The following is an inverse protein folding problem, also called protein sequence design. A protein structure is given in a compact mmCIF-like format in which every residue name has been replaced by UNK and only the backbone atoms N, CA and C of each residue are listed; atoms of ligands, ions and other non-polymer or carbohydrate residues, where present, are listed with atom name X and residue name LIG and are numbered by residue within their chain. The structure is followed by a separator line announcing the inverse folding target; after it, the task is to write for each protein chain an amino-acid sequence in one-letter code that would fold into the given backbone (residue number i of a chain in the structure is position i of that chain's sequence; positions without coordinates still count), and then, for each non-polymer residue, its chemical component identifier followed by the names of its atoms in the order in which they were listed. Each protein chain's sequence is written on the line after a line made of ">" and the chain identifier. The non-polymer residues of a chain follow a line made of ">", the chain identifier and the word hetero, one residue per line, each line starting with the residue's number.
data_IF_952419103460
#
_entry.id   IF_952419103460
#
_cell.length_a   1.000
_cell.length_b   1.000
_cell.length_c   1.000
_cell.angle_alpha   90.00
_cell.angle_beta   90.00
_cell.angle_gamma   90.00
#
_symmetry.space_group_name_H-M   'P 1'
#
loop_
_entity.id
_entity.type
_entity.pdbx_description
1 polymer ?
#
# COMPACT_ATOMS: atom_id res chain seq x y z
N UNK A 1 4.06 -45.89 52.28
CA UNK A 1 3.35 -46.50 50.95
C UNK A 1 3.02 -45.40 49.87
N UNK A 2 3.07 -43.68 50.29
CA UNK A 2 2.87 -42.60 49.23
C UNK A 2 3.46 -42.48 48.58
N UNK A 3 5.08 -42.94 48.44
CA UNK A 3 5.78 -42.48 47.40
C UNK A 3 5.47 -43.12 45.99
N UNK A 4 5.44 -44.82 46.10
CA UNK A 4 5.06 -45.52 44.44
C UNK A 4 3.91 -44.59 43.71
N UNK A 5 2.35 -44.14 44.58
CA UNK A 5 1.34 -43.98 43.82
C UNK A 5 1.92 -42.56 43.46
N UNK A 6 2.48 -41.75 43.78
CA UNK A 6 2.51 -40.12 43.29
C UNK A 6 3.53 -40.46 42.00
N UNK A 7 4.83 -41.39 42.18
CA UNK A 7 5.61 -41.50 40.88
C UNK A 7 4.88 -42.54 39.72
N UNK A 8 3.80 -43.02 40.22
CA UNK A 8 3.08 -43.54 38.70
C UNK A 8 2.12 -42.35 38.20
N UNK A 9 1.40 -41.74 39.30
CA UNK A 9 0.41 -40.59 38.84
C UNK A 9 1.36 -39.42 38.18
N UNK A 10 2.83 -38.86 38.47
CA UNK A 10 3.43 -38.14 37.73
C UNK A 10 4.09 -38.69 36.53
N UNK A 11 4.14 -40.42 36.64
CA UNK A 11 4.49 -40.86 35.25
C UNK A 11 3.53 -40.85 34.30
N UNK A 12 2.21 -40.98 34.86
CA UNK A 12 0.78 -40.97 33.87
C UNK A 12 0.95 -39.85 33.06
N UNK A 13 1.08 -38.68 33.82
CA UNK A 13 0.75 -37.21 33.76
C UNK A 13 1.84 -36.73 32.68
N UNK A 14 3.20 -37.07 33.10
CA UNK A 14 4.00 -36.71 31.81
C UNK A 14 3.70 -37.57 30.42
N UNK A 15 3.48 -38.74 30.70
CA UNK A 15 2.93 -39.83 29.47
C UNK A 15 2.10 -39.13 28.44
N UNK A 16 0.66 -38.90 29.22
CA UNK A 16 0.10 -38.14 28.46
C UNK A 16 0.20 -36.81 27.96
N UNK A 17 0.91 -35.99 28.30
CA UNK A 17 1.35 -34.69 27.60
C UNK A 17 2.30 -34.87 26.67
N UNK A 18 3.45 -35.71 26.75
CA UNK A 18 3.74 -36.52 25.95
C UNK A 18 3.39 -36.96 24.38
N UNK A 19 2.07 -37.90 24.83
CA UNK A 19 1.21 -38.17 23.53
C UNK A 19 0.33 -36.94 23.10
N UNK A 20 -0.25 -36.21 23.74
CA UNK A 20 -0.96 -35.34 23.65
C UNK A 20 0.12 -34.15 22.41
N UNK A 21 1.23 -34.17 22.12
CA UNK A 21 2.37 -33.28 21.70
C UNK A 21 2.65 -34.12 19.94
N UNK A 22 2.28 -35.30 20.01
CA UNK A 22 2.65 -36.31 18.79
C UNK A 22 1.63 -36.28 17.62
N UNK A 23 1.08 -35.46 17.38
CA UNK A 23 0.23 -35.24 16.10
C UNK A 23 0.88 -34.85 14.89
N UNK A 24 0.20 -35.52 13.96
CA UNK A 24 0.82 -35.30 12.48
C UNK A 24 0.79 -33.42 11.50
N UNK A 25 1.09 -33.21 12.48
CA UNK A 25 0.74 -31.44 11.63
C UNK A 25 2.62 -30.82 11.75
N UNK A 26 3.39 -30.66 10.45
CA UNK A 26 4.51 -30.37 10.24
C UNK A 26 4.54 -28.70 10.77
N UNK A 27 4.77 -28.52 12.21
CA UNK A 27 5.15 -27.36 12.67
C UNK A 27 6.13 -27.73 13.66
N UNK A 28 7.63 -26.88 13.62
CA UNK A 28 8.35 -27.21 15.01
C UNK A 28 8.06 -26.26 15.95
N UNK A 29 7.40 -26.85 17.10
CA UNK A 29 7.03 -26.06 18.31
C UNK A 29 6.44 -27.09 19.21
N UNK A 30 6.03 -26.96 20.37
CA UNK A 30 4.91 -26.99 21.46
C UNK A 30 3.64 -27.01 20.72
N UNK A 31 2.93 -28.63 20.39
CA UNK A 31 1.72 -28.79 19.59
C UNK A 31 0.88 -27.82 20.08
N UNK A 32 -0.09 -26.90 19.70
CA UNK A 32 -1.09 -25.91 20.22
C UNK A 32 -2.45 -26.73 19.59
N UNK A 33 -2.11 -28.04 18.87
CA UNK A 33 -3.22 -29.03 18.04
C UNK A 33 -3.48 -27.84 17.04
N UNK A 34 -5.19 -27.67 16.75
CA UNK A 34 -5.54 -26.80 15.87
C UNK A 34 -5.51 -25.59 15.56
N UNK A 35 -4.77 -25.10 16.86
CA UNK A 35 -4.39 -23.64 17.19
C UNK A 35 -2.79 -23.28 16.66
N UNK A 36 -2.35 -24.81 16.19
CA UNK A 36 -1.14 -24.42 15.41
C UNK A 36 -1.03 -24.02 14.27
N UNK A 37 -2.45 -24.13 13.38
CA UNK A 37 -2.64 -24.24 11.65
C UNK A 37 -2.58 -22.18 12.11
N UNK A 38 -1.77 -21.65 11.14
CA UNK A 38 -1.95 -20.39 11.40
C UNK A 38 -3.35 -20.02 10.96
N UNK A 39 -3.79 -19.02 11.52
CA UNK A 39 -5.18 -18.87 11.10
C UNK A 39 -4.70 -18.00 9.50
N UNK A 40 -5.56 -18.44 8.35
CA UNK A 40 -5.35 -17.64 7.55
C UNK A 40 -6.09 -16.47 6.94
N UNK A 41 -5.18 -15.90 7.08
CA UNK A 41 -5.64 -14.09 7.11
C UNK A 41 -6.74 -14.20 5.54
N UNK A 42 -8.04 -13.40 5.91
CA UNK A 42 -8.81 -13.48 4.91
C UNK A 42 -7.96 -12.59 3.39
N UNK A 43 -8.28 -13.59 2.40
CA UNK A 43 -7.73 -12.76 1.00
C UNK A 43 -8.07 -10.99 1.23
N UNK A 44 -9.27 -10.76 1.74
CA UNK A 44 -9.52 -9.25 1.27
C UNK A 44 -8.99 -8.50 2.14
N UNK A 45 -8.14 -9.16 4.05
CA UNK A 45 -7.44 -8.47 4.60
C UNK A 45 -5.79 -8.84 4.10
N UNK A 46 -5.61 -9.43 3.29
CA UNK A 46 -4.32 -9.68 2.83
C UNK A 46 -3.84 -8.83 1.94
N UNK A 47 -4.53 -8.06 0.71
CA UNK A 47 -5.35 -7.34 -0.52
C UNK A 47 -4.68 -5.97 0.28
N UNK A 48 -5.80 -5.52 1.61
CA UNK A 48 -5.70 -4.26 1.84
C UNK A 48 -4.25 -3.69 2.37
N UNK A 49 -3.38 -4.68 2.83
CA UNK A 49 -1.88 -4.59 3.28
C UNK A 49 -1.16 -4.25 1.81
N UNK A 50 -1.25 -5.52 0.82
CA UNK A 50 -0.21 -5.18 -0.12
C UNK A 50 -0.89 -4.00 -0.97
N UNK A 51 -1.87 -3.39 -1.36
CA UNK A 51 -2.07 -2.51 -1.75
C UNK A 51 -1.47 -1.14 -1.02
N UNK A 52 -1.75 -1.02 0.91
CA UNK A 52 -1.19 0.18 1.54
C UNK A 52 0.34 0.07 0.89
N UNK A 53 1.22 -1.49 1.21
CA UNK A 53 2.34 -1.28 1.09
C UNK A 53 3.00 -1.29 -0.29
N UNK A 54 2.68 -1.49 -1.62
CA UNK A 54 2.73 -0.69 -2.96
C UNK A 54 2.32 0.65 -2.97
N UNK A 55 1.44 1.01 -2.28
CA UNK A 55 1.25 2.70 -2.14
C UNK A 55 2.33 3.64 -1.71
N UNK A 56 2.53 3.08 -0.89
CA UNK A 56 3.55 3.58 0.57
C UNK A 56 4.63 3.61 -0.29
N UNK A 57 5.48 2.56 -0.73
CA UNK A 57 7.06 2.09 -1.23
C UNK A 57 6.75 3.12 -2.59
N UNK A 58 5.92 3.14 -3.39
CA UNK A 58 5.57 3.71 -4.64
C UNK A 58 5.46 5.62 -4.66
N UNK A 59 4.61 5.98 -4.13
CA UNK A 59 3.53 6.78 -4.13
C UNK A 59 3.84 7.71 -3.12
N UNK A 60 4.13 6.91 -2.07
CA UNK A 60 4.44 8.08 -0.41
C UNK A 60 5.50 8.48 -0.15
N UNK A 61 6.74 7.76 -0.76
CA UNK A 61 8.14 8.46 -0.43
C UNK A 61 8.57 9.40 -1.60
N UNK A 62 8.74 10.32 -1.01
CA UNK A 62 9.89 11.70 -1.58
C UNK A 62 11.09 10.81 -2.24
N UNK A 63 11.62 10.73 -3.43
CA UNK A 63 12.71 10.63 -4.31
C UNK A 63 13.94 11.86 -3.84
N UNK A 64 15.17 11.67 -3.17
CA UNK A 64 16.53 12.45 -3.27
C UNK A 64 17.12 12.27 -4.58
N UNK A 65 17.04 14.09 -5.88
CA UNK A 65 17.65 13.65 -6.72
C UNK A 65 19.02 14.46 -6.51
N UNK A 66 19.82 13.90 -7.32
CA UNK A 66 21.39 15.15 -7.84
C UNK A 66 20.92 16.10 -7.75
N UNK A 67 22.06 17.21 -7.94
CA UNK A 67 21.70 18.36 -7.71
C UNK A 67 20.80 19.19 -9.17
N UNK A 68 20.37 19.84 -9.36
CA UNK A 68 19.75 20.35 -10.66
C UNK A 68 21.38 20.79 -11.44
N UNK A 69 20.83 20.42 -12.78
CA UNK A 69 22.06 20.86 -14.24
C UNK A 69 22.21 22.23 -14.23
N UNK A 70 23.10 22.85 -13.85
CA UNK A 70 23.41 24.60 -14.32
C UNK A 70 22.83 24.92 -15.57
N UNK A 71 21.66 25.49 -15.44
CA UNK A 71 21.26 26.51 -16.39
C UNK A 71 20.14 25.94 -17.09
N UNK A 72 19.50 24.00 -16.95
CA UNK A 72 18.28 23.91 -17.79
C UNK A 72 16.93 24.02 -16.66
N UNK A 73 16.22 24.47 -17.33
CA UNK A 73 14.34 24.92 -16.72
C UNK A 73 14.13 23.88 -15.64
N UNK A 74 13.88 23.70 -14.22
CA UNK A 74 13.63 23.21 -13.25
C UNK A 74 12.22 22.33 -13.58
N UNK A 75 12.16 21.28 -14.91
CA UNK A 75 10.85 20.87 -15.25
C UNK A 75 10.82 19.41 -14.08
N UNK A 76 9.92 19.14 -13.45
CA UNK A 76 9.30 17.93 -13.29
C UNK A 76 9.73 17.00 -14.22
N UNK A 77 10.65 15.95 -13.54
CA UNK A 77 10.61 14.84 -14.58
C UNK A 77 9.71 13.97 -15.65
N UNK A 78 8.88 13.63 -14.15
CA UNK A 78 7.46 12.67 -14.54
C UNK A 78 6.15 13.00 -14.29
N UNK A 79 4.89 13.13 -15.28
CA UNK A 79 3.85 13.27 -14.82
C UNK A 79 3.43 12.08 -14.33
N UNK A 80 2.26 12.42 -13.32
CA UNK A 80 1.37 11.04 -12.27
C UNK A 80 1.47 9.88 -13.28
N UNK A 81 1.74 8.56 -13.06
CA UNK A 81 1.64 7.25 -13.65
C UNK A 81 0.08 7.29 -13.45
N UNK A 82 -0.09 6.61 -14.90
CA UNK A 82 -1.90 5.68 -14.74
C UNK A 82 -2.10 4.81 -13.59
N UNK A 83 -1.02 4.49 -13.13
CA UNK A 83 -1.25 3.07 -11.95
C UNK A 83 -1.70 4.04 -10.30
N UNK A 84 -1.16 5.29 -10.47
CA UNK A 84 -0.76 6.11 -9.47
C UNK A 84 -2.64 7.17 -9.55
N UNK A 85 -2.99 7.24 -10.89
CA UNK A 85 -3.80 8.26 -10.88
C UNK A 85 -5.34 7.01 -10.50
N UNK A 86 -5.29 5.84 -11.19
CA UNK A 86 -5.72 5.09 -11.05
C UNK A 86 -6.09 4.61 -8.59
N UNK A 87 -4.61 4.66 -8.36
CA UNK A 87 -4.96 4.16 -6.65
C UNK A 87 -5.48 5.64 -6.19
N UNK A 88 -5.42 6.67 -6.33
CA UNK A 88 -5.75 8.04 -6.07
C UNK A 88 -7.45 7.77 -6.53
N UNK A 89 -7.72 7.99 -7.39
CA UNK A 89 -9.09 6.99 -7.84
C UNK A 89 -10.07 6.49 -7.23
N UNK A 90 -8.87 5.36 -7.05
CA UNK A 90 -9.56 4.14 -5.69
C UNK A 90 -9.75 4.62 -4.10
N UNK A 91 -9.04 5.69 -3.80
CA UNK A 91 -8.69 5.89 -2.46
C UNK A 91 -10.16 7.40 -2.67
N UNK A 92 -10.11 8.26 -3.67
CA UNK A 92 -11.40 8.88 -3.53
C UNK A 92 -12.83 8.37 -3.87
N UNK A 93 -13.10 7.35 -4.80
CA UNK A 93 -14.38 6.75 -4.73
C UNK A 93 -14.05 5.02 -5.09
N UNK A 94 -14.07 4.41 -4.14
CA UNK A 94 -13.81 2.91 -4.20
C UNK A 94 -14.75 2.33 -5.07
N UNK A 95 -14.43 1.02 -5.78
CA UNK A 95 -14.87 0.26 -6.41
C UNK A 95 -14.71 -1.63 -6.05
N UNK A 96 -13.14 -1.54 -5.49
CA UNK A 96 -13.07 -2.38 -4.93
C UNK A 96 -13.92 -3.06 -3.08
N UNK A 97 -14.07 -4.06 -3.32
CA UNK A 97 -14.93 -4.09 -1.68
C UNK A 97 -16.03 -4.10 -1.46
N UNK A 98 -17.33 -4.58 -3.09
CA UNK A 98 -18.38 -4.88 -2.51
C UNK A 98 -18.33 -6.72 -1.86
N UNK A 99 -19.90 -6.72 -1.63
CA UNK A 99 -20.49 -8.12 -1.94
C UNK A 99 -20.63 -8.56 -3.23
N UNK A 100 -20.38 -9.75 -3.71
CA UNK A 100 -20.64 -10.42 -5.19
C UNK A 100 -22.06 -10.44 -5.73
N UNK A 101 -22.81 -9.78 -6.44
CA UNK A 101 -24.17 -10.13 -6.36
C UNK A 101 -25.00 -9.28 -5.98
N UNK A 102 -24.76 -8.64 -4.59
CA UNK A 102 -25.73 -7.90 -4.05
C UNK A 102 -25.41 -6.65 -4.01
N UNK A 103 -24.35 -6.28 -4.54
CA UNK A 103 -23.83 -4.54 -4.80
C UNK A 103 -22.19 -4.38 -5.08
N UNK A 104 -22.32 -4.41 -6.55
CA UNK A 104 -20.80 -4.31 -7.28
C UNK A 104 -20.77 -2.95 -7.98
N UNK A 105 -19.66 -2.32 -8.34
CA UNK A 105 -19.61 -0.99 -9.01
C UNK A 105 -18.60 -1.52 -10.41
N UNK A 106 -18.46 -1.23 -11.64
CA UNK A 106 -18.02 -1.56 -12.08
C UNK A 106 -17.47 -0.29 -13.17
N UNK A 107 -16.47 0.33 -13.43
CA UNK A 107 -15.75 1.15 -14.41
C UNK A 107 -15.23 0.60 -15.61
N UNK A 108 -16.13 2.05 -16.55
CA UNK A 108 -15.67 1.05 -18.11
C UNK A 108 -15.21 2.50 -18.81
N UNK A 109 -14.44 2.44 -20.36
CA UNK A 109 -13.86 3.59 -20.89
C UNK A 109 -13.39 4.71 -20.01
N UNK A 110 -12.65 4.38 -19.03
CA UNK A 110 -11.77 5.55 -18.44
C UNK A 110 -10.98 6.03 -19.49
N UNK A 111 -11.13 7.40 -19.02
CA UNK A 111 -10.41 8.17 -20.18
C UNK A 111 -9.58 9.09 -18.84
N UNK A 112 -8.22 9.38 -19.30
CA UNK A 112 -7.64 10.05 -18.37
C UNK A 112 -6.65 11.40 -18.90
N UNK A 113 -7.16 12.68 -19.13
CA UNK A 113 -6.58 13.77 -19.22
C UNK A 113 -5.26 14.47 -18.07
N UNK A 114 -4.16 14.75 -18.39
CA UNK A 114 -3.54 14.87 -17.12
C UNK A 114 -2.67 16.27 -17.43
N UNK A 115 -3.07 17.44 -16.33
CA UNK A 115 -2.52 18.99 -16.84
C UNK A 115 -1.50 19.46 -15.87
N UNK A 116 -0.56 19.80 -16.55
CA UNK A 116 0.57 20.38 -14.97
C UNK A 116 0.04 21.76 -14.79
N UNK A 117 -0.47 22.22 -13.37
CA UNK A 117 -0.91 23.29 -13.58
C UNK A 117 0.50 24.34 -12.43
N UNK A 118 1.64 23.94 -11.96
CA UNK A 118 2.64 24.46 -11.53
C UNK A 118 3.80 24.05 -11.44
N UNK A 119 4.78 24.42 -11.48
CA UNK A 119 5.87 23.65 -11.42
C UNK A 119 7.20 24.77 -11.01
N UNK A 120 7.71 24.70 -10.08
CA UNK A 120 8.89 25.30 -9.18
C UNK A 120 9.57 24.78 -8.21
N UNK A 121 10.75 25.85 -7.74
CA UNK A 121 11.26 24.92 -7.01
C UNK A 121 11.62 26.05 -5.90
N UNK A 122 11.85 25.44 -4.57
CA UNK A 122 12.17 26.38 -3.00
C UNK A 122 13.71 26.86 -3.15
N UNK A 123 13.45 28.38 -2.79
CA UNK A 123 14.84 29.00 -1.69
C UNK A 123 15.74 27.20 -1.05
N UNK A 124 17.26 27.37 -1.42
CA UNK A 124 17.57 26.01 -0.58
C UNK A 124 17.48 26.20 0.61
N UNK A 125 17.36 25.19 1.13
CA UNK A 125 16.82 25.18 3.02
C UNK A 125 17.96 23.58 3.32
N UNK A 126 18.14 24.01 4.64
CA UNK A 126 18.54 22.97 5.63
C UNK A 126 17.58 22.07 6.00
N UNK A 127 17.51 20.29 5.13
CA UNK A 127 16.43 19.60 5.69
C UNK A 127 17.27 18.46 6.90
N UNK A 128 16.82 18.22 7.74
CA UNK A 128 17.19 17.62 8.64
C UNK A 128 17.24 15.99 7.57
N UNK A 129 18.53 15.36 8.69
CA UNK A 129 18.92 13.81 7.78
C UNK A 129 19.51 13.98 5.90
N UNK A 130 18.96 15.00 5.44
CA UNK A 130 19.10 15.04 4.06
C UNK A 130 20.12 16.10 3.92
N UNK A 131 20.99 17.42 4.60
CA UNK A 131 21.13 17.98 4.65
C UNK A 131 21.03 19.49 3.45
N UNK A 132 21.36 20.00 2.98
CA UNK A 132 21.38 21.31 2.09
C UNK A 132 20.49 20.62 0.95
N UNK A 133 19.44 21.09 0.65
CA UNK A 133 18.73 20.69 -0.70
C UNK A 133 17.09 21.57 -0.90
N UNK A 134 17.15 21.52 -2.13
CA UNK A 134 15.81 22.11 -2.98
C UNK A 134 14.79 21.23 -2.51
N UNK A 135 13.35 22.14 -2.51
CA UNK A 135 11.90 21.43 -2.72
C UNK A 135 11.95 21.31 -3.98
N UNK A 136 11.37 20.85 -4.83
CA UNK A 136 10.72 20.60 -6.21
C UNK A 136 9.20 20.47 -6.15
N UNK A 137 8.69 21.16 -6.44
CA UNK A 137 6.85 21.22 -6.17
C UNK A 137 6.27 20.98 -7.86
N UNK A 138 5.76 20.27 -7.73
CA UNK A 138 4.85 19.73 -9.11
C UNK A 138 3.47 19.36 -9.14
N UNK A 139 2.43 20.40 -9.02
CA UNK A 139 0.95 20.10 -9.13
C UNK A 139 0.82 19.68 -10.44
N UNK A 140 -0.16 18.80 -10.41
CA UNK A 140 -0.80 18.00 -11.78
C UNK A 140 -2.46 17.57 -11.13
N UNK A 141 -3.38 18.47 -12.54
CA UNK A 141 -4.41 17.94 -12.39
C UNK A 141 -4.76 17.14 -13.11
N UNK A 142 -5.48 16.30 -12.62
CA UNK A 142 -5.90 15.24 -13.82
C UNK A 142 -7.66 15.07 -13.40
N UNK A 143 -7.96 14.86 -14.72
CA UNK A 143 -9.46 14.54 -14.86
C UNK A 143 -9.55 13.25 -15.80
N UNK A 144 -10.56 12.91 -15.09
CA UNK A 144 -10.90 11.19 -15.53
C UNK A 144 -12.09 11.07 -15.58
N UNK A 145 -12.48 10.59 -16.97
CA UNK A 145 -13.83 10.89 -17.51
C UNK A 145 -14.03 8.58 -17.60
N UNK A 146 -15.72 8.43 -17.07
CA UNK A 146 -15.50 7.02 -17.45
C UNK A 146 -17.18 7.05 -17.15
N UNK A 147 -17.27 5.68 -17.20
CA UNK A 147 -18.31 4.87 -17.37
C UNK A 147 -18.78 4.37 -15.97
N UNK A 148 -19.86 4.58 -15.47
CA UNK A 148 -19.89 3.80 -13.86
C UNK A 148 -21.25 2.93 -13.97
N UNK A 149 -21.06 1.72 -13.74
CA UNK A 149 -22.49 0.59 -13.59
C UNK A 149 -22.59 0.31 -12.45
N UNK A 150 -23.20 0.52 -11.77
CA UNK A 150 -23.54 -0.02 -10.21
C UNK A 150 -24.86 -1.13 -10.34
N UNK A 151 -24.54 -1.99 -10.03
CA UNK A 151 -25.43 -3.44 -10.07
C UNK A 151 -25.76 -3.42 -8.54
N UNK A 152 -26.97 -3.46 -8.46
CA UNK A 152 -27.74 -3.83 -7.16
C UNK A 152 -28.80 -4.82 -7.03
N UNK A 153 -28.02 -5.94 -6.46
CA UNK A 153 -29.12 -7.20 -6.88
C UNK A 153 -29.95 -7.24 -5.52
N UNK A 154 -29.51 -6.56 -4.55
CA UNK A 154 -30.88 -6.70 -3.52
C UNK A 154 -30.75 -4.80 -2.75
N UNK A 155 -32.39 -4.69 -2.35
CA UNK A 155 -33.37 -5.70 -1.96
C UNK A 155 -34.26 -5.83 -3.25
N UNK A 156 -34.36 -4.74 -4.35
CA UNK A 156 -34.70 -5.01 -5.90
C UNK A 156 -33.40 -4.73 -6.71
N UNK A 157 -33.73 -6.23 -7.42
CA UNK A 157 -33.18 -6.06 -8.57
C UNK A 157 -32.96 -4.69 -9.41
N UNK A 158 -32.00 -3.72 -9.36
CA UNK A 158 -32.10 -2.41 -10.94
C UNK A 158 -30.41 -2.31 -11.09
N UNK A 159 -30.42 -1.47 -12.10
CA UNK A 159 -28.58 -1.24 -12.42
C UNK A 159 -28.98 0.18 -12.81
N UNK A 160 -27.77 1.30 -12.58
CA UNK A 160 -27.19 2.27 -12.52
C UNK A 160 -26.40 2.14 -12.97
N UNK A 161 -26.64 3.19 -14.48
CA UNK A 161 -25.30 3.52 -15.80
C UNK A 161 -25.39 5.16 -15.49
N UNK A 162 -24.25 5.67 -14.98
CA UNK A 162 -23.82 6.89 -14.75
C UNK A 162 -22.22 7.71 -15.65
N UNK A 163 -22.78 8.68 -16.61
CA UNK A 163 -21.56 9.11 -17.00
C UNK A 163 -20.83 10.16 -16.12
N UNK A 164 -19.63 9.77 -15.51
CA UNK A 164 -19.24 10.35 -14.29
C UNK A 164 -17.97 10.79 -14.67
N UNK A 165 -17.20 12.35 -14.39
CA UNK A 165 -16.36 13.04 -14.46
C UNK A 165 -15.85 13.33 -13.19
N UNK A 166 -14.09 12.91 -12.60
CA UNK A 166 -13.55 13.54 -11.19
C UNK A 166 -12.26 13.76 -11.75
N UNK A 167 -12.17 15.18 -10.73
CA UNK A 167 -11.01 15.89 -10.85
C UNK A 167 -10.14 15.61 -9.59
N UNK A 168 -8.83 15.02 -10.10
CA UNK A 168 -8.14 14.46 -8.70
C UNK A 168 -7.24 15.61 -8.96
N UNK A 169 -6.21 16.04 -7.90
CA UNK A 169 -4.88 17.28 -7.54
C UNK A 169 -4.10 16.33 -7.18
N UNK A 170 -3.31 15.75 -7.97
CA UNK A 170 -1.93 14.78 -7.42
C UNK A 170 -0.21 15.61 -7.13
N UNK A 171 0.30 15.50 -6.36
CA UNK A 171 1.46 16.54 -6.13
C UNK A 171 2.49 15.57 -6.01
N UNK A 172 3.90 15.74 -7.33
CA UNK A 172 4.92 15.21 -7.38
C UNK A 172 5.85 16.19 -6.80
N UNK A 173 6.20 15.70 -5.65
CA UNK A 173 7.35 16.17 -4.46
C UNK A 173 8.22 15.53 -4.58
N UNK A 174 9.73 16.05 -5.00
CA UNK A 174 11.11 15.82 -4.61
C UNK A 174 12.30 16.68 -4.53
N UNK A 175 13.19 16.16 -3.51
CA UNK A 175 14.18 17.16 -3.35
C UNK A 175 15.30 16.94 -4.14
N UNK A 176 16.19 18.16 -4.57
CA UNK A 176 17.27 18.36 -5.30
C UNK A 176 18.48 18.73 -4.04
N UNK A 177 19.24 17.45 -4.38
CA UNK A 177 20.74 18.42 -2.89
C UNK A 177 21.52 19.25 -3.93
N UNK A 178 22.11 20.44 -2.97
CA UNK A 178 22.60 21.23 -3.10
C UNK A 178 23.81 21.88 -2.54
N UNK A 179 24.94 22.15 -3.13
CA UNK A 179 26.27 22.09 -3.09
C UNK A 179 26.91 20.82 -3.14
N UNK A 180 28.51 20.79 -2.77
CA UNK A 180 29.02 20.01 -3.01
C UNK A 180 29.25 18.37 -1.34
N UNK A 181 27.91 18.35 -1.67
CA UNK A 181 27.74 17.08 -0.87
C UNK A 181 28.15 15.69 -1.27
N UNK A 182 29.07 14.95 -0.22
CA UNK A 182 29.74 13.83 -1.14
C UNK A 182 28.67 12.79 -0.15
N UNK A 183 27.79 12.18 -0.41
CA UNK A 183 27.12 11.17 0.08
C UNK A 183 27.95 10.36 0.17
N UNK A 184 28.80 9.71 1.21
CA UNK A 184 29.07 8.73 1.32
C UNK A 184 29.08 7.57 0.66
N UNK A 185 30.25 6.32 0.41
CA UNK A 185 30.26 5.64 0.11
C UNK A 185 29.14 4.67 -0.52
N UNK A 186 27.92 4.78 0.37
CA UNK A 186 26.87 3.94 -0.06
C UNK A 186 25.67 4.94 0.20
N UNK A 187 25.77 6.13 -0.56
CA UNK A 187 24.87 6.96 -0.56
C UNK A 187 24.04 6.73 -1.99
N UNK A 188 22.70 6.25 -2.07
CA UNK A 188 21.90 5.99 -3.42
C UNK A 188 21.75 6.84 -4.27
N UNK A 189 22.70 7.52 -4.54
CA UNK A 189 22.28 8.73 -5.79
C UNK A 189 23.54 8.79 -6.40
#
# INVERSE_FOLDING_TARGET
>A
MLNRSIQWAVGLMVAAVAVAGTGCIALPGPGLGLLSIPIPVSPYHQKIREDRFEIHERYARVPILGPLTSGGPAVALDPPSDHEVMAALERARPVQGGIPLLHEKQRNNVRIIKEKIADYVDPPRFIPMIGPAQLHHAHYKVTIYFDERTMVGWPFPHQLDDEVTEVIYIDHNHFHMVGNVTGGANAPF
#
